data_IF_319124239081
#
_entry.id   IF_319124239081
#
_cell.length_a   1.000
_cell.length_b   1.000
_cell.length_c   1.000
_cell.angle_alpha   90.00
_cell.angle_beta   90.00
_cell.angle_gamma   90.00
#
_symmetry.space_group_name_H-M   'P 1'
#
loop_
_entity.id
_entity.type
_entity.pdbx_description
1 polymer ?
#
# COMPACT_ATOMS: atom_id res chain seq x y z
N UNK A 1 -136.46 -13.46 5.42
CA UNK A 1 -135.86 -12.91 6.45
C UNK A 1 -135.04 -13.64 6.98
N UNK A 2 -135.04 -14.67 7.43
CA UNK A 2 -133.86 -14.94 7.96
C UNK A 2 -133.03 -15.74 7.22
N UNK A 3 -133.02 -16.20 5.96
CA UNK A 3 -132.23 -16.42 4.57
C UNK A 3 -131.20 -15.14 4.71
N UNK A 4 -131.89 -13.99 4.05
CA UNK A 4 -131.14 -12.56 3.95
C UNK A 4 -130.23 -12.42 5.32
N UNK A 5 -130.51 -13.27 5.89
CA UNK A 5 -129.96 -12.10 7.22
C UNK A 5 -128.28 -13.74 7.40
N UNK A 6 -128.91 -14.22 7.08
CA UNK A 6 -127.59 -15.73 6.47
C UNK A 6 -126.51 -15.80 5.96
N UNK A 7 -127.00 -15.15 4.66
CA UNK A 7 -126.55 -14.66 3.45
C UNK A 7 -125.51 -13.58 3.91
N UNK A 8 -126.17 -12.43 4.61
CA UNK A 8 -125.14 -11.48 5.05
C UNK A 8 -123.90 -11.63 5.79
N UNK A 9 -124.17 -12.69 6.82
CA UNK A 9 -123.52 -13.10 7.97
C UNK A 9 -122.48 -13.84 7.60
N UNK A 10 -122.59 -14.95 5.80
CA UNK A 10 -121.90 -15.95 5.28
C UNK A 10 -121.00 -14.17 4.85
N UNK A 11 -121.18 -13.33 3.96
CA UNK A 11 -120.57 -12.27 2.85
C UNK A 11 -119.88 -11.31 3.99
N UNK A 12 -120.31 -11.29 5.25
CA UNK A 12 -119.00 -10.55 5.90
C UNK A 12 -117.86 -11.36 6.60
N UNK A 13 -118.28 -12.48 6.76
CA UNK A 13 -117.53 -13.81 7.55
C UNK A 13 -116.22 -13.70 5.95
N UNK A 14 -116.78 -13.63 4.98
CA UNK A 14 -115.89 -13.97 3.82
C UNK A 14 -115.27 -12.93 3.32
N UNK A 15 -115.50 -11.54 3.85
CA UNK A 15 -114.77 -10.58 3.74
C UNK A 15 -113.79 -10.04 4.72
N UNK A 16 -114.21 -10.56 5.79
CA UNK A 16 -113.10 -10.84 7.13
C UNK A 16 -111.55 -11.30 6.90
N UNK A 17 -112.32 -13.03 6.11
CA UNK A 17 -111.26 -13.67 6.10
C UNK A 17 -110.15 -13.22 4.78
N UNK A 18 -110.87 -12.50 3.71
CA UNK A 18 -110.27 -11.99 2.67
C UNK A 18 -109.05 -11.09 3.31
N UNK A 19 -110.12 -9.95 3.82
CA UNK A 19 -108.73 -8.67 4.59
C UNK A 19 -107.54 -9.37 5.51
N UNK A 20 -108.13 -10.86 6.07
CA UNK A 20 -107.10 -11.64 7.26
C UNK A 20 -105.98 -12.06 6.13
N UNK A 21 -106.42 -12.61 5.15
CA UNK A 21 -105.24 -13.06 4.50
C UNK A 21 -104.74 -12.46 3.93
N UNK A 22 -105.08 -11.00 3.41
CA UNK A 22 -104.30 -9.86 2.34
C UNK A 22 -103.63 -9.54 3.11
N UNK A 23 -103.65 -9.60 4.69
CA UNK A 23 -102.84 -8.84 5.91
C UNK A 23 -101.87 -9.44 6.25
N UNK A 24 -102.21 -10.72 6.17
CA UNK A 24 -100.88 -12.05 6.54
C UNK A 24 -100.13 -12.00 5.63
N UNK A 25 -100.57 -11.90 4.23
CA UNK A 25 -100.07 -12.26 2.64
C UNK A 25 -98.78 -11.10 2.95
N UNK A 26 -98.87 -9.55 3.37
CA UNK A 26 -98.63 -8.84 3.17
C UNK A 26 -97.64 -8.36 4.24
N UNK A 27 -97.49 -8.86 5.51
CA UNK A 27 -96.70 -9.30 6.50
C UNK A 27 -96.01 -10.37 6.11
N UNK A 28 -95.91 -11.47 5.35
CA UNK A 28 -95.13 -12.32 5.30
C UNK A 28 -94.06 -12.02 4.14
N UNK A 29 -95.10 -11.15 3.34
CA UNK A 29 -94.21 -10.42 1.66
C UNK A 29 -92.91 -9.38 2.54
N UNK A 30 -93.17 -8.33 3.80
CA UNK A 30 -91.97 -7.54 4.08
C UNK A 30 -91.60 -8.26 4.93
N UNK A 31 -91.64 -9.54 5.78
CA UNK A 31 -90.68 -10.58 6.48
C UNK A 31 -89.94 -11.37 5.69
N UNK A 32 -90.25 -11.44 4.34
CA UNK A 32 -89.34 -12.13 3.21
C UNK A 32 -88.60 -10.72 2.18
N UNK A 33 -89.18 -9.84 2.16
CA UNK A 33 -88.13 -8.87 2.07
C UNK A 33 -86.86 -8.05 2.97
N UNK A 34 -87.32 -8.10 4.54
CA UNK A 34 -85.85 -8.10 5.06
C UNK A 34 -85.19 -8.74 5.57
N UNK A 35 -85.86 -10.41 5.60
CA UNK A 35 -84.85 -11.72 5.38
C UNK A 35 -83.79 -11.54 4.21
N UNK A 36 -84.31 -11.22 2.90
CA UNK A 36 -83.56 -11.17 1.82
C UNK A 36 -82.60 -10.24 2.04
N UNK A 37 -82.82 -8.66 2.45
CA UNK A 37 -81.93 -7.74 2.79
C UNK A 37 -81.03 -7.82 3.58
N UNK A 38 -81.44 -8.52 4.60
CA UNK A 38 -80.26 -9.30 6.05
C UNK A 38 -79.14 -10.62 5.14
N UNK A 39 -79.77 -11.47 4.04
CA UNK A 39 -79.09 -12.06 3.74
C UNK A 39 -77.90 -11.07 2.41
N UNK A 40 -78.17 -10.11 2.04
CA UNK A 40 -77.60 -9.54 0.82
C UNK A 40 -76.57 -8.79 2.12
N UNK A 41 -76.53 -8.06 3.04
CA UNK A 41 -75.75 -7.77 4.17
C UNK A 41 -74.91 -8.62 4.35
N UNK A 42 -75.05 -9.77 4.80
CA UNK A 42 -74.33 -11.14 5.73
C UNK A 42 -73.22 -11.11 4.83
N UNK A 43 -73.79 -11.81 3.04
CA UNK A 43 -73.02 -11.82 2.30
C UNK A 43 -72.27 -11.40 1.66
N UNK A 44 -72.35 -9.52 1.73
CA UNK A 44 -71.30 -8.31 1.66
C UNK A 44 -70.49 -8.24 2.99
N UNK A 45 -70.62 -8.62 3.83
CA UNK A 45 -70.01 -8.62 5.04
C UNK A 45 -68.70 -10.12 5.00
N UNK A 46 -69.45 -11.40 4.60
CA UNK A 46 -68.74 -12.56 4.45
C UNK A 46 -67.66 -12.46 3.23
N UNK A 47 -68.01 -11.33 2.18
CA UNK A 47 -67.03 -10.84 1.01
C UNK A 47 -65.44 -10.23 1.65
N UNK A 48 -66.17 -8.98 2.14
CA UNK A 48 -65.22 -8.42 3.08
C UNK A 48 -63.89 -8.94 4.41
N UNK A 49 -64.57 -9.75 4.48
CA UNK A 49 -64.05 -10.62 5.84
C UNK A 49 -63.12 -11.30 5.17
N UNK A 50 -63.45 -12.45 3.86
CA UNK A 50 -63.14 -13.22 2.86
C UNK A 50 -61.65 -11.98 2.16
N UNK A 51 -62.16 -11.13 1.66
CA UNK A 51 -60.83 -9.95 1.18
C UNK A 51 -59.47 -9.92 2.05
N UNK A 52 -60.16 -9.18 3.39
CA UNK A 52 -59.49 -8.61 4.80
C UNK A 52 -58.41 -10.03 4.94
N UNK A 53 -58.84 -11.21 4.82
CA UNK A 53 -58.64 -12.63 5.83
C UNK A 53 -57.22 -12.86 4.08
N UNK A 54 -57.74 -12.70 3.18
CA UNK A 54 -56.27 -12.90 2.30
C UNK A 54 -55.81 -11.87 2.11
N UNK A 55 -55.66 -10.56 2.08
CA UNK A 55 -54.64 -9.67 2.39
C UNK A 55 -53.74 -9.99 3.72
N UNK A 56 -54.55 -10.61 4.74
CA UNK A 56 -53.63 -10.39 5.70
C UNK A 56 -53.16 -12.00 5.87
N UNK A 57 -53.25 -13.07 4.99
CA UNK A 57 -52.38 -14.29 4.44
C UNK A 57 -50.97 -13.08 3.71
N UNK A 58 -51.25 -12.76 2.60
CA UNK A 58 -50.36 -12.22 1.93
C UNK A 58 -49.03 -11.45 2.76
N UNK A 59 -49.66 -10.72 3.61
CA UNK A 59 -48.79 -10.11 4.54
C UNK A 59 -47.79 -10.57 4.89
N UNK A 60 -48.33 -11.33 5.86
CA UNK A 60 -47.97 -12.63 6.53
C UNK A 60 -47.02 -13.36 5.95
N UNK A 61 -47.16 -13.89 5.01
CA UNK A 61 -46.07 -14.72 3.88
C UNK A 61 -44.95 -14.19 3.81
N UNK A 62 -45.18 -12.54 3.14
CA UNK A 62 -43.87 -11.36 2.78
C UNK A 62 -43.17 -11.08 4.34
N UNK A 63 -43.92 -11.35 5.52
CA UNK A 63 -43.23 -10.50 6.36
C UNK A 63 -42.76 -12.60 6.84
N UNK A 64 -42.85 -13.54 6.84
CA UNK A 64 -42.41 -14.56 7.06
C UNK A 64 -40.91 -14.78 6.25
N UNK A 65 -41.27 -14.66 4.86
CA UNK A 65 -40.11 -14.31 3.73
C UNK A 65 -38.81 -13.29 4.31
N UNK A 66 -39.23 -12.17 4.47
CA UNK A 66 -38.61 -11.14 5.44
C UNK A 66 -37.70 -11.37 6.35
N UNK A 67 -38.01 -12.06 7.15
CA UNK A 67 -37.46 -12.69 8.43
C UNK A 67 -36.94 -13.96 8.29
N UNK A 68 -37.01 -14.67 7.66
CA UNK A 68 -35.93 -15.85 6.80
C UNK A 68 -34.77 -15.19 6.60
N UNK A 69 -35.27 -14.61 5.21
CA UNK A 69 -34.21 -13.48 4.56
C UNK A 69 -33.09 -13.06 5.44
N UNK A 70 -34.08 -12.11 6.55
CA UNK A 70 -32.73 -11.78 7.52
C UNK A 70 -32.11 -12.45 8.25
N UNK A 71 -32.56 -13.73 9.01
CA UNK A 71 -31.56 -14.63 9.24
C UNK A 71 -30.33 -15.14 8.61
N UNK A 72 -31.14 -15.38 7.33
CA UNK A 72 -29.88 -16.16 5.98
C UNK A 72 -28.87 -15.05 5.99
N UNK A 73 -29.04 -13.92 5.71
CA UNK A 73 -28.11 -12.68 5.50
C UNK A 73 -27.57 -12.84 6.97
N UNK A 74 -27.81 -12.96 8.06
CA UNK A 74 -26.99 -12.49 9.27
C UNK A 74 -26.30 -13.93 9.25
N UNK A 75 -26.42 -15.17 8.88
CA UNK A 75 -25.66 -16.52 9.25
C UNK A 75 -24.32 -16.20 8.11
N UNK A 76 -24.60 -15.46 7.28
CA UNK A 76 -23.68 -15.08 5.93
C UNK A 76 -22.72 -14.19 6.53
N UNK A 77 -23.37 -13.37 7.15
CA UNK A 77 -22.48 -12.19 7.68
C UNK A 77 -21.53 -12.88 9.16
N UNK A 78 -22.23 -13.74 9.55
CA UNK A 78 -21.03 -14.09 10.59
C UNK A 78 -20.36 -14.74 10.19
N UNK A 79 -20.31 -15.89 9.25
CA UNK A 79 -19.38 -16.75 8.68
C UNK A 79 -18.63 -16.01 7.96
N UNK A 80 -18.71 -15.09 7.23
CA UNK A 80 -17.98 -13.75 6.43
C UNK A 80 -16.65 -13.32 7.10
N UNK A 81 -17.45 -12.86 8.33
CA UNK A 81 -17.13 -12.24 9.54
C UNK A 81 -15.86 -12.91 10.45
N UNK A 82 -16.10 -14.37 10.54
CA UNK A 82 -15.18 -15.38 11.30
C UNK A 82 -14.06 -15.44 10.31
N UNK A 83 -14.48 -16.01 8.88
CA UNK A 83 -13.44 -16.08 7.65
C UNK A 83 -12.09 -15.07 7.70
N UNK A 84 -12.66 -13.69 7.96
CA UNK A 84 -12.08 -12.50 7.58
C UNK A 84 -11.11 -12.41 8.86
N UNK A 85 -11.53 -13.06 10.32
CA UNK A 85 -11.01 -12.47 11.49
C UNK A 85 -10.11 -13.48 11.31
N UNK A 86 -10.07 -14.71 11.14
CA UNK A 86 -8.94 -16.38 11.12
C UNK A 86 -8.09 -15.96 9.87
N UNK A 87 -8.26 -15.34 8.95
CA UNK A 87 -7.81 -15.09 7.79
C UNK A 87 -6.49 -13.55 8.12
N UNK A 88 -7.27 -12.64 9.42
CA UNK A 88 -6.37 -11.89 9.42
C UNK A 88 -5.36 -12.22 10.83
N UNK A 89 -6.05 -12.76 11.42
CA UNK A 89 -4.98 -13.71 12.52
C UNK A 89 -3.73 -14.66 11.75
N UNK A 90 -3.84 -15.43 10.86
CA UNK A 90 -2.99 -16.13 9.94
C UNK A 90 -2.14 -15.07 9.53
N UNK A 91 -2.66 -14.16 8.61
CA UNK A 91 -1.54 -12.95 8.37
C UNK A 91 -0.99 -12.51 9.42
N UNK A 92 -1.36 -11.80 10.57
CA UNK A 92 -0.65 -11.79 11.95
C UNK A 92 0.77 -12.57 12.22
N UNK A 93 0.14 -13.93 12.07
CA UNK A 93 1.25 -14.95 12.63
C UNK A 93 2.24 -15.23 11.72
N UNK A 94 2.06 -15.26 10.89
CA UNK A 94 3.27 -15.18 9.15
C UNK A 94 3.40 -14.02 9.75
N UNK A 95 3.66 -12.72 9.58
CA UNK A 95 4.14 -11.23 9.67
C UNK A 95 5.30 -11.28 11.43
N UNK A 96 4.73 -11.96 12.32
CA UNK A 96 5.26 -11.98 13.23
C UNK A 96 6.52 -12.77 12.85
N UNK A 97 6.41 -14.22 12.28
CA UNK A 97 7.18 -15.01 12.42
C UNK A 97 8.75 -14.59 11.46
N UNK A 98 7.68 -13.53 10.14
CA UNK A 98 8.85 -13.24 9.50
C UNK A 98 9.44 -11.72 10.16
N UNK A 99 9.23 -11.10 11.13
CA UNK A 99 9.68 -10.28 11.96
C UNK A 99 10.65 -10.77 12.77
N UNK A 100 10.59 -11.93 13.12
CA UNK A 100 11.27 -12.97 14.44
C UNK A 100 12.76 -13.57 13.88
N UNK A 101 12.37 -13.61 12.47
CA UNK A 101 13.82 -13.98 11.45
C UNK A 101 14.50 -12.62 10.95
N UNK A 102 13.76 -11.53 10.69
CA UNK A 102 14.23 -10.25 10.38
C UNK A 102 15.29 -10.06 11.37
N UNK A 103 14.90 -9.76 12.48
CA UNK A 103 14.99 -10.01 14.28
C UNK A 103 16.45 -10.44 14.08
N UNK A 104 16.53 -11.65 14.20
CA UNK A 104 17.17 -12.48 14.90
C UNK A 104 18.76 -12.72 14.04
N UNK A 105 17.94 -12.81 12.58
CA UNK A 105 19.07 -13.21 11.59
C UNK A 105 19.94 -12.63 9.91
N UNK A 106 18.53 -11.42 10.49
CA UNK A 106 19.11 -10.09 9.00
C UNK A 106 20.09 -8.96 10.38
N UNK A 107 21.22 -8.72 9.58
CA UNK A 107 22.08 -7.80 9.67
C UNK A 107 20.77 -6.06 9.94
N UNK A 108 21.25 -5.56 10.90
CA UNK A 108 20.49 -4.00 10.73
C UNK A 108 20.74 -3.00 9.66
N UNK A 109 21.77 -3.49 9.40
CA UNK A 109 22.62 -2.18 8.06
C UNK A 109 21.29 -2.99 7.03
N UNK A 110 21.30 -4.14 6.47
CA UNK A 110 20.70 -4.76 5.46
C UNK A 110 19.02 -4.95 5.53
N UNK A 111 18.94 -5.21 6.81
CA UNK A 111 17.29 -4.57 6.92
C UNK A 111 17.03 -2.96 6.28
N UNK A 112 17.43 -2.09 6.92
CA UNK A 112 17.52 -0.89 6.71
C UNK A 112 17.60 -0.70 5.16
N UNK A 113 18.39 -1.19 4.46
CA UNK A 113 18.55 -0.63 3.03
C UNK A 113 17.54 -1.49 2.31
N UNK A 114 17.33 -2.50 2.77
CA UNK A 114 16.07 -3.40 1.89
C UNK A 114 14.26 -2.07 2.16
N UNK A 115 14.29 -2.16 3.64
CA UNK A 115 13.54 -1.31 3.43
C UNK A 115 13.38 0.34 2.73
N UNK A 116 14.38 0.78 2.81
CA UNK A 116 14.83 1.89 1.29
C UNK A 116 14.70 1.53 -0.06
N UNK A 117 14.61 0.17 -0.28
CA UNK A 117 14.54 -0.25 -1.62
C UNK A 117 13.12 -0.66 -1.74
N UNK A 118 12.51 -0.91 -0.97
CA UNK A 118 11.33 -1.40 -1.17
C UNK A 118 9.92 -0.24 -1.50
N UNK A 119 9.24 -0.10 -2.28
CA UNK A 119 8.14 0.58 -2.99
C UNK A 119 7.07 -0.38 -3.44
N UNK A 120 6.15 0.00 -2.92
CA UNK A 120 4.81 -0.58 -3.32
C UNK A 120 4.32 -0.29 -4.88
N UNK A 121 3.86 -0.76 -5.50
CA UNK A 121 3.08 -0.82 -7.26
C UNK A 121 1.68 -1.13 -6.94
N UNK A 122 1.17 -0.17 -6.99
CA UNK A 122 -0.36 -0.06 -7.14
C UNK A 122 -0.99 -0.95 -8.47
N UNK A 123 -0.10 -0.94 -9.10
CA UNK A 123 -0.95 -1.49 -10.92
C UNK A 123 -0.72 -3.28 -10.71
N UNK A 124 0.42 -3.46 -9.60
CA UNK A 124 -0.03 -4.65 -9.12
C UNK A 124 -0.24 -5.59 -8.01
N UNK A 125 -0.38 -4.57 -7.29
CA UNK A 125 -0.83 -4.69 -5.97
C UNK A 125 -0.34 -5.27 -4.99
N UNK A 126 1.05 -5.23 -4.92
CA UNK A 126 2.44 -6.02 -4.17
C UNK A 126 3.38 -4.66 -3.97
N UNK A 127 4.85 -5.14 -3.63
CA UNK A 127 5.90 -4.66 -3.03
C UNK A 127 7.07 -5.41 -4.28
N UNK A 128 7.77 -4.14 -4.58
CA UNK A 128 8.80 -4.35 -5.70
C UNK A 128 10.06 -4.03 -4.86
N UNK A 129 10.71 -4.57 -4.91
CA UNK A 129 12.50 -4.06 -4.40
C UNK A 129 12.91 -3.44 -5.79
N UNK A 130 13.54 -1.58 -5.87
CA UNK A 130 14.35 -1.61 -6.62
C UNK A 130 15.60 -1.87 -6.97
N UNK A 131 16.00 -1.66 -8.34
CA UNK A 131 17.52 -2.76 -8.27
C UNK A 131 18.45 -1.28 -7.83
N UNK A 132 18.97 -1.52 -7.05
CA UNK A 132 20.21 -0.89 -6.47
C UNK A 132 21.18 -0.02 -7.58
N UNK A 133 21.27 1.06 -8.25
CA UNK A 133 22.54 1.29 -9.20
C UNK A 133 23.14 1.28 -8.39
N UNK A 134 24.13 0.63 -8.45
CA UNK A 134 25.90 0.49 -7.59
C UNK A 134 26.38 1.71 -8.45
N UNK A 135 26.82 2.72 -8.33
CA UNK A 135 27.55 3.77 -8.78
C UNK A 135 29.16 3.43 -8.67
N UNK A 136 29.68 2.24 -9.11
CA UNK A 136 31.12 2.29 -9.21
C UNK A 136 31.81 3.62 -9.44
N UNK A 137 32.12 4.15 -8.68
CA UNK A 137 33.18 5.89 -8.84
C UNK A 137 34.40 4.77 -9.97
N UNK A 138 34.66 4.88 -10.98
CA UNK A 138 35.87 4.65 -11.86
C UNK A 138 37.50 4.88 -11.15
N UNK A 139 37.16 5.78 -10.06
CA UNK A 139 38.33 6.31 -8.98
C UNK A 139 38.38 5.11 -8.14
N UNK A 140 37.65 4.33 -7.98
CA UNK A 140 37.61 3.69 -6.82
C UNK A 140 38.16 2.24 -7.12
N UNK A 141 38.33 1.98 -8.88
CA UNK A 141 38.74 1.01 -9.05
C UNK A 141 40.79 0.38 -8.75
N UNK A 142 40.81 -0.14 -8.06
CA UNK A 142 41.93 -0.25 -7.91
C UNK A 142 43.16 -0.01 -9.69
N UNK A 143 44.15 0.77 -9.72
CA UNK A 143 44.68 1.28 -10.36
C UNK A 143 45.84 0.57 -10.55
N UNK A 144 46.50 -0.12 -11.61
CA UNK A 144 47.81 -1.25 -11.63
C UNK A 144 48.78 0.14 -11.43
N UNK A 145 49.75 0.22 -10.82
CA UNK A 145 51.00 0.47 -10.91
C UNK A 145 52.22 0.14 -12.24
N UNK A 146 52.75 1.56 -11.90
CA UNK A 146 53.56 1.40 -13.77
C UNK A 146 54.73 0.82 -13.33
N UNK A 147 54.86 -0.27 -12.43
CA UNK A 147 56.14 -0.88 -12.30
C UNK A 147 56.27 -2.24 -13.36
N UNK A 148 57.23 -2.22 -13.67
CA UNK A 148 57.70 -3.58 -14.68
C UNK A 148 57.05 -5.24 -14.19
N UNK A 149 56.41 -4.94 -13.43
CA UNK A 149 56.33 -5.96 -12.48
C UNK A 149 54.94 -6.10 -11.76
N UNK A 150 53.76 -6.70 -11.37
CA UNK A 150 52.56 -6.46 -10.56
C UNK A 150 53.33 -6.62 -9.29
N UNK A 151 53.39 -5.78 -8.28
CA UNK A 151 53.80 -5.07 -7.00
C UNK A 151 52.50 -4.77 -6.14
N UNK A 152 52.66 -5.26 -4.99
CA UNK A 152 51.04 -4.60 -3.75
C UNK A 152 51.62 -3.34 -3.17
N UNK A 153 51.21 -2.67 -2.83
CA UNK A 153 50.83 -1.42 -1.72
C UNK A 153 51.38 -1.50 -0.95
N UNK A 154 51.77 -3.02 -0.32
CA UNK A 154 52.44 -3.06 1.02
C UNK A 154 53.60 -3.22 0.51
N UNK A 155 54.00 -3.94 -0.47
CA UNK A 155 55.68 -4.32 -0.97
C UNK A 155 56.05 -2.96 -1.57
N UNK A 156 55.60 -1.78 -1.96
CA UNK A 156 56.28 -0.31 -2.51
C UNK A 156 56.56 -0.03 -0.96
N UNK A 157 55.59 0.47 0.01
CA UNK A 157 56.01 0.87 0.91
C UNK A 157 57.08 0.49 1.73
N UNK A 158 57.29 -0.87 1.79
CA UNK A 158 58.55 -1.47 2.28
C UNK A 158 59.52 -1.63 1.61
N UNK A 159 59.81 -1.28 0.09
CA UNK A 159 60.79 -1.36 -0.26
C UNK A 159 61.70 -0.20 -0.51
N UNK A 160 61.29 0.82 0.15
CA UNK A 160 61.97 2.27 0.41
C UNK A 160 63.17 1.89 1.99
N UNK A 161 62.22 1.09 2.48
CA UNK A 161 63.11 0.58 3.74
C UNK A 161 63.91 -0.37 3.99
N UNK A 162 63.26 -1.40 3.05
CA UNK A 162 64.16 -2.94 3.00
C UNK A 162 64.54 -3.46 1.44
N UNK A 163 65.58 -3.44 0.60
CA UNK A 163 65.82 -4.33 -0.54
C UNK A 163 65.10 -4.91 -0.97
N UNK A 164 64.66 -6.13 0.14
CA UNK A 164 63.79 -7.48 -0.05
C UNK A 164 62.84 -7.16 -0.94
N UNK A 165 61.96 -6.00 -0.70
CA UNK A 165 60.61 -5.79 -1.28
C UNK A 165 60.49 -4.58 -2.35
N UNK A 166 61.86 -4.48 -2.71
CA UNK A 166 61.98 -3.75 -4.20
C UNK A 166 61.46 -4.57 -5.18
N UNK A 167 60.97 -3.63 -6.57
CA UNK A 167 60.57 -4.44 -7.57
C UNK A 167 62.26 -4.73 -8.47
N UNK A 168 63.46 -4.35 -8.38
CA UNK A 168 64.25 -4.30 -8.80
C UNK A 168 65.29 -5.04 -8.46
N UNK A 169 66.36 -5.51 -8.49
CA UNK A 169 67.55 -5.87 -7.75
C UNK A 169 68.83 -5.04 -8.56
N UNK A 170 68.82 -3.69 -7.99
CA UNK A 170 69.67 -2.75 -7.79
C UNK A 170 70.26 -2.47 -6.13
N UNK A 171 71.86 -2.18 -6.70
CA UNK A 171 72.21 -2.14 -5.43
C UNK A 171 72.74 -0.79 -5.55
N UNK A 172 72.34 -0.06 -4.19
CA UNK A 172 73.21 1.48 -4.36
C UNK A 172 73.64 1.34 -3.28
N UNK A 173 75.37 1.59 -4.08
CA UNK A 173 76.55 1.70 -3.37
C UNK A 173 76.10 2.67 -3.40
N UNK A 174 77.41 3.20 -2.33
CA UNK A 174 77.58 4.71 -1.95
C UNK A 174 78.95 4.86 -2.90
N UNK A 175 78.94 5.26 -3.74
CA UNK A 175 80.01 6.00 -4.03
C UNK A 175 81.11 6.52 -3.26
N UNK A 176 82.04 5.67 -3.09
CA UNK A 176 83.45 6.46 -2.54
C UNK A 176 84.00 7.54 -3.67
N UNK A 177 83.68 8.63 -3.38
CA UNK A 177 84.68 9.97 -3.68
C UNK A 177 85.99 9.71 -3.04
N UNK A 178 86.88 10.05 -4.08
CA UNK A 178 88.26 10.29 -4.28
C UNK A 178 88.61 11.18 -3.24
N UNK A 179 89.61 11.04 -1.86
CA UNK A 179 90.01 12.22 -1.56
C UNK A 179 90.27 13.43 -2.50
N UNK A 180 89.77 14.34 -2.02
CA UNK A 180 90.06 15.99 -2.27
C UNK A 180 91.12 16.46 -2.42
N UNK A 181 91.97 15.82 -3.83
CA UNK A 181 93.52 15.91 -4.14
C UNK A 181 94.04 17.30 -4.01
N UNK A 182 92.94 18.05 -4.19
CA UNK A 182 92.84 19.87 -4.67
C UNK A 182 93.26 20.46 -3.15
N UNK A 183 94.35 21.79 -3.32
CA UNK A 183 94.23 22.61 -2.12
C UNK A 183 92.67 23.61 -2.39
N UNK A 184 92.75 24.38 -1.83
CA UNK A 184 91.97 25.84 -1.87
C UNK A 184 92.93 26.53 -2.47
N UNK A 185 93.00 27.10 -3.49
CA UNK A 185 93.64 28.45 -3.65
C UNK A 185 93.49 29.68 -2.26
N UNK A 186 94.55 30.09 -1.98
CA UNK A 186 95.00 30.56 -0.47
C UNK A 186 95.43 31.68 -1.66
N UNK A 187 94.52 32.92 -1.88
CA UNK A 187 95.35 33.97 -2.90
C UNK A 187 96.55 34.51 -1.54
N UNK A 188 97.01 35.43 -2.67
CA UNK A 188 98.01 35.98 -1.54
C UNK A 188 98.02 37.13 -1.53
N UNK A 189 98.50 38.18 0.20
CA UNK A 189 98.09 38.88 0.82
C UNK A 189 98.60 40.57 -0.29
N UNK A 190 97.71 40.65 -0.88
CA UNK A 190 97.60 42.01 -2.23
C UNK A 190 97.22 43.09 -1.75
N UNK A 191 98.13 44.37 -1.41
CA UNK A 191 97.22 45.56 -1.11
C UNK A 191 95.95 45.79 -1.73
N UNK A 192 95.39 46.27 -0.41
CA UNK A 192 93.37 46.56 -1.03
C UNK A 192 93.62 47.23 -2.17
N UNK A 193 94.63 48.29 -2.44
CA UNK A 193 94.76 49.17 -3.08
C UNK A 193 94.50 48.39 -4.73
N UNK A 194 95.56 47.70 -4.89
CA UNK A 194 95.74 47.01 -6.11
C UNK A 194 94.84 45.82 -6.17
N UNK A 195 93.94 45.45 -5.36
CA UNK A 195 93.07 44.42 -5.55
C UNK A 195 91.76 45.26 -5.90
N UNK A 196 91.27 46.36 -5.83
CA UNK A 196 90.40 47.06 -5.78
C UNK A 196 90.29 47.69 -7.42
N UNK A 197 91.90 48.38 -7.91
CA UNK A 197 92.15 48.42 -9.32
C UNK A 197 92.43 47.38 -10.44
N UNK A 198 92.47 46.55 -10.01
CA UNK A 198 92.07 44.90 -10.57
C UNK A 198 90.85 44.53 -10.81
N UNK A 199 90.05 44.13 -9.68
CA UNK A 199 88.48 44.14 -10.02
C UNK A 199 87.71 44.94 -10.85
N UNK A 200 88.39 46.68 -10.70
CA UNK A 200 88.03 47.48 -11.69
C UNK A 200 88.23 46.93 -13.31
N UNK A 201 89.53 46.63 -13.68
CA UNK A 201 89.38 46.34 -14.40
C UNK A 201 88.88 45.06 -15.22
N UNK A 202 89.14 44.24 -14.71
CA UNK A 202 88.21 42.61 -14.62
C UNK A 202 86.89 43.65 -15.01
N UNK A 203 85.93 43.89 -14.01
CA UNK A 203 84.58 43.89 -14.56
C UNK A 203 84.86 44.91 -15.65
N UNK A 204 85.14 45.80 -16.25
CA UNK A 204 85.08 46.50 -17.89
C UNK A 204 85.35 45.33 -18.54
N UNK A 205 86.70 44.49 -18.63
CA UNK A 205 86.43 43.86 -19.19
C UNK A 205 84.83 42.71 -19.61
N UNK A 206 84.30 42.25 -18.45
CA UNK A 206 83.32 41.17 -18.31
C UNK A 206 82.35 42.53 -18.91
N UNK A 207 82.15 43.46 -18.52
CA UNK A 207 80.39 43.94 -19.63
C UNK A 207 81.10 44.06 -21.10
N UNK A 208 82.45 44.04 -21.00
CA UNK A 208 82.99 44.22 -22.98
C UNK A 208 82.54 43.39 -23.37
N UNK A 209 82.80 42.05 -22.99
CA UNK A 209 82.70 40.47 -23.50
C UNK A 209 80.89 39.70 -23.38
N UNK A 210 79.75 40.82 -23.28
CA UNK A 210 78.46 40.39 -23.66
C UNK A 210 78.82 40.07 -25.13
N UNK A 211 78.70 38.81 -25.41
CA UNK A 211 78.32 38.42 -26.71
C UNK A 211 76.93 37.99 -27.13
N UNK A 212 76.55 39.29 -27.40
CA UNK A 212 74.74 38.89 -27.61
C UNK A 212 74.70 37.84 -28.74
N UNK A 213 74.30 36.26 -28.71
CA UNK A 213 74.11 35.37 -29.47
C UNK A 213 72.45 35.95 -29.74
N UNK A 214 72.02 36.22 -31.08
CA UNK A 214 71.33 36.12 -31.72
C UNK A 214 70.43 34.64 -32.01
#
# INVERSE_FOLDING_TARGET
MQELKLENLILRQKIWHFKKEIEMQQRIELEEETCSELKQVFASLQQQVDFKRDKLKRINNKLQSIRQEIKDNHEVYLKDRQEIENANDEATVNLRQAFLIIDNFVPSEERSRIISLAQFDENLDNWIIKKEIEKILPSERPRAHNYRRPISDYAIQQGQLNPKYRGENVLDLKLDMPLRTTQDYVPPAICPQIKALVNDVIKKEMDNCHVTIK
#
